data_IF_457618882606
#
_entry.id   IF_457618882606
#
_cell.length_a   1.000
_cell.length_b   1.000
_cell.length_c   1.000
_cell.angle_alpha   90.00
_cell.angle_beta   90.00
_cell.angle_gamma   90.00
#
_symmetry.space_group_name_H-M   'P 1'
#
loop_
_entity.id
_entity.type
_entity.pdbx_description
1 polymer ?
#
# COMPACT_ATOMS: atom_id res chain seq x y z
N UNK A 1 -31.86 -36.88 6.03
CA UNK A 1 -31.57 -36.08 6.89
C UNK A 1 -29.79 -35.70 6.84
N UNK A 2 -29.14 -36.15 5.75
CA UNK A 2 -27.90 -35.94 5.41
C UNK A 2 -27.16 -34.56 4.92
N UNK A 3 -28.28 -34.99 3.31
CA UNK A 3 -27.98 -34.46 2.43
C UNK A 3 -28.09 -32.50 2.62
N UNK A 4 -28.76 -32.09 2.98
CA UNK A 4 -28.98 -30.80 3.54
C UNK A 4 -27.87 -29.53 3.92
N UNK A 5 -27.22 -30.85 5.06
CA UNK A 5 -25.75 -30.07 6.01
C UNK A 5 -25.06 -30.06 4.59
N UNK A 6 -24.90 -30.39 3.75
CA UNK A 6 -23.54 -30.49 2.51
C UNK A 6 -23.99 -28.99 1.91
N UNK A 7 -24.95 -29.12 1.40
CA UNK A 7 -25.79 -27.71 0.83
C UNK A 7 -25.43 -26.62 1.48
N UNK A 8 -25.34 -25.87 2.73
CA UNK A 8 -25.10 -25.28 3.53
C UNK A 8 -24.14 -24.51 3.52
N UNK A 9 -22.81 -25.63 3.48
CA UNK A 9 -21.32 -25.87 3.80
C UNK A 9 -21.43 -24.83 2.09
N UNK A 10 -21.80 -25.05 1.19
CA UNK A 10 -21.59 -24.68 -0.38
C UNK A 10 -21.93 -23.10 -0.25
N UNK A 11 -22.82 -22.82 0.43
CA UNK A 11 -23.12 -21.46 0.36
C UNK A 11 -22.83 -20.47 0.97
N UNK A 12 -21.98 -20.86 2.16
CA UNK A 12 -21.31 -20.20 3.18
C UNK A 12 -19.72 -20.07 2.36
N UNK A 13 -19.31 -20.68 2.01
CA UNK A 13 -18.02 -20.65 1.16
C UNK A 13 -17.58 -19.29 0.27
N UNK A 14 -18.74 -19.23 -0.31
CA UNK A 14 -18.75 -17.57 -1.03
C UNK A 14 -17.76 -16.41 -0.70
N UNK A 15 -17.70 -16.24 0.34
CA UNK A 15 -17.55 -15.10 0.72
C UNK A 15 -15.75 -14.67 1.47
N UNK A 16 -15.04 -15.07 0.82
CA UNK A 16 -13.99 -14.87 0.48
C UNK A 16 -13.57 -13.06 0.20
N UNK A 17 -13.94 -12.54 1.08
CA UNK A 17 -13.24 -10.93 0.89
C UNK A 17 -11.73 -10.83 1.34
N UNK A 18 -10.85 -11.24 0.22
CA UNK A 18 -9.49 -10.59 0.44
C UNK A 18 -9.46 -9.28 0.78
N UNK A 19 -8.56 -9.28 1.75
CA UNK A 19 -8.16 -8.11 1.82
C UNK A 19 -7.20 -7.59 0.85
N UNK A 20 -7.28 -5.91 0.13
CA UNK A 20 -6.64 -5.62 -1.22
C UNK A 20 -5.43 -5.05 -0.73
N UNK A 21 -5.54 -4.66 0.72
CA UNK A 21 -4.84 -4.03 1.45
C UNK A 21 -3.47 -4.27 1.64
N UNK A 22 -1.86 -4.22 1.00
CA UNK A 22 -0.73 -4.13 0.79
C UNK A 22 0.19 -3.56 1.46
N UNK A 23 1.34 -3.75 1.62
CA UNK A 23 2.44 -2.82 2.16
C UNK A 23 3.71 -2.48 0.69
N UNK A 24 3.98 -1.56 -0.18
CA UNK A 24 5.07 -1.75 -0.81
C UNK A 24 6.30 -0.41 -0.18
N UNK A 25 7.53 -1.03 -0.04
CA UNK A 25 8.48 0.00 0.17
C UNK A 25 9.41 0.37 -0.99
N UNK A 26 9.98 1.49 -1.17
CA UNK A 26 10.55 1.84 -1.68
C UNK A 26 11.75 3.37 -0.98
N UNK A 27 12.50 3.35 -1.96
CA UNK A 27 14.12 3.94 -1.42
C UNK A 27 13.35 5.54 -1.72
N UNK A 28 13.81 6.69 -1.22
CA UNK A 28 13.37 7.96 -1.58
C UNK A 28 13.79 8.29 -2.53
N UNK A 29 13.24 9.13 -3.85
CA UNK A 29 13.66 9.81 -5.06
C UNK A 29 13.46 8.27 -5.74
N UNK A 30 13.26 7.10 -5.72
CA UNK A 30 12.81 6.06 -6.39
C UNK A 30 11.46 6.26 -7.29
N UNK A 31 10.92 5.35 -7.82
CA UNK A 31 9.49 5.25 -8.36
C UNK A 31 9.16 4.20 -8.51
N UNK A 32 7.74 3.70 -8.35
CA UNK A 32 7.01 2.54 -8.65
C UNK A 32 5.83 2.56 -9.91
N UNK A 33 5.42 1.64 -10.60
CA UNK A 33 5.02 1.95 -11.44
C UNK A 33 3.57 0.84 -10.94
N UNK A 34 2.41 1.44 -11.24
CA UNK A 34 1.00 0.65 -11.18
C UNK A 34 1.17 -0.97 -11.97
N UNK A 35 1.08 -1.55 -11.68
CA UNK A 35 0.58 -2.79 -12.05
C UNK A 35 -0.65 -2.66 -13.44
N UNK A 36 -0.83 -3.38 -14.48
CA UNK A 36 -2.13 -3.21 -15.24
C UNK A 36 -3.26 -4.18 -14.87
N UNK A 37 -4.56 -3.29 -15.35
CA UNK A 37 -5.22 -3.91 -14.73
C UNK A 37 -5.86 -3.49 -13.08
N UNK A 38 -5.41 -2.85 -12.27
CA UNK A 38 -5.59 -1.99 -10.95
C UNK A 38 -5.09 -1.09 -10.90
N UNK A 39 -6.13 -0.36 -9.60
CA UNK A 39 -5.75 0.81 -9.04
C UNK A 39 -5.13 1.15 -7.91
N UNK A 40 -4.04 1.54 -7.63
CA UNK A 40 -3.84 2.03 -6.10
C UNK A 40 -4.44 3.40 -5.75
N UNK A 41 -4.95 3.02 -4.35
CA UNK A 41 -4.86 4.32 -3.22
C UNK A 41 -4.11 3.82 -2.10
N UNK A 42 -3.07 5.21 -1.91
CA UNK A 42 -1.91 5.61 -0.78
C UNK A 42 -3.17 5.66 0.23
N UNK A 43 -3.91 4.72 1.41
CA UNK A 43 -4.22 5.15 2.44
C UNK A 43 -3.16 5.65 3.53
N UNK A 44 -1.80 5.20 3.87
CA UNK A 44 -0.79 5.60 4.39
C UNK A 44 0.45 5.31 4.50
N UNK A 45 1.38 6.57 4.56
CA UNK A 45 2.68 6.46 4.24
C UNK A 45 3.99 6.61 5.43
N UNK A 46 4.87 5.93 5.05
CA UNK A 46 5.60 6.08 6.40
C UNK A 46 7.34 5.99 5.89
N UNK A 47 8.03 6.39 6.65
CA UNK A 47 9.45 6.64 5.97
C UNK A 47 10.61 6.08 7.86
N UNK A 48 11.16 5.21 7.44
CA UNK A 48 12.48 4.46 8.37
C UNK A 48 13.86 4.70 7.88
N UNK A 49 14.91 4.46 8.60
CA UNK A 49 16.13 4.50 8.62
C UNK A 49 17.08 2.86 9.00
N UNK A 50 16.15 2.28 9.28
CA UNK A 50 16.31 1.29 10.11
C UNK A 50 16.16 0.87 11.69
N UNK A 51 15.65 2.32 12.08
CA UNK A 51 16.39 2.89 13.55
C UNK A 51 15.08 2.39 14.83
N UNK A 52 14.09 1.44 13.99
CA UNK A 52 13.25 0.53 14.87
C UNK A 52 12.06 1.57 15.02
N UNK A 53 11.79 2.85 14.63
CA UNK A 53 10.34 3.72 14.41
C UNK A 53 9.94 4.21 13.26
N UNK A 54 8.64 4.01 13.14
CA UNK A 54 8.66 4.67 11.65
C UNK A 54 7.46 6.17 11.97
N UNK A 55 7.96 6.66 11.11
CA UNK A 55 7.55 8.57 11.34
C UNK A 55 6.27 8.54 10.04
N UNK A 56 5.02 9.01 10.24
CA UNK A 56 3.75 9.43 9.56
C UNK A 56 4.32 10.20 8.98
N UNK A 57 4.54 10.01 7.19
CA UNK A 57 4.09 11.62 6.51
C UNK A 57 2.75 12.18 6.15
N UNK A 58 2.88 13.12 5.51
CA UNK A 58 1.68 13.61 5.24
C UNK A 58 0.94 13.12 3.90
N UNK A 59 0.14 12.68 3.93
CA UNK A 59 -1.00 11.84 2.82
C UNK A 59 -1.08 12.78 1.48
N UNK A 60 -1.20 14.40 1.54
CA UNK A 60 -0.68 15.13 0.63
C UNK A 60 0.19 15.26 -0.17
N UNK A 61 1.51 14.86 0.05
CA UNK A 61 2.68 14.15 -0.80
C UNK A 61 2.63 13.28 -1.49
N UNK A 62 1.50 12.54 -1.89
CA UNK A 62 0.56 11.59 -2.89
C UNK A 62 -0.32 12.13 -3.23
N UNK A 63 -0.98 11.69 -4.49
CA UNK A 63 -2.60 11.63 -5.44
C UNK A 63 -3.07 10.48 -4.53
N UNK A 64 -4.32 10.72 -3.99
CA UNK A 64 -5.35 9.78 -3.34
C UNK A 64 -5.38 8.54 -4.46
N UNK A 65 -5.53 8.70 -5.69
CA UNK A 65 -5.10 7.33 -6.91
C UNK A 65 -4.47 7.45 -7.58
N UNK A 66 -3.81 6.57 -8.29
CA UNK A 66 -3.20 6.39 -9.19
C UNK A 66 -3.80 5.20 -10.16
N UNK A 67 -3.88 5.77 -11.15
CA UNK A 67 -4.08 4.79 -12.55
C UNK A 67 -3.36 3.30 -13.02
N UNK A 68 -3.61 2.50 -13.53
CA UNK A 68 -2.94 1.52 -13.96
C UNK A 68 -1.67 2.23 -14.91
N UNK A 69 -0.77 1.69 -14.66
CA UNK A 69 0.88 2.15 -15.71
C UNK A 69 1.22 3.86 -14.83
N UNK A 70 0.45 4.37 -14.20
CA UNK A 70 0.84 5.14 -13.83
C UNK A 70 2.44 5.23 -12.77
N UNK A 71 3.09 6.42 -12.74
CA UNK A 71 4.44 6.13 -11.88
C UNK A 71 3.82 7.44 -11.02
N UNK A 72 4.33 6.08 -9.54
CA UNK A 72 4.69 6.74 -8.45
C UNK A 72 5.36 7.31 -7.91
N UNK A 73 5.88 8.66 -8.08
CA UNK A 73 7.68 9.71 -8.06
C UNK A 73 7.06 9.52 -6.12
N UNK A 74 7.93 8.68 -5.17
CA UNK A 74 8.50 8.77 -4.08
C UNK A 74 9.31 9.80 -3.79
N UNK A 75 8.66 10.94 -3.16
CA UNK A 75 9.62 12.00 -2.87
C UNK A 75 11.43 11.90 -1.84
N UNK A 76 12.00 12.76 -3.19
CA UNK A 76 13.56 12.46 -2.19
C UNK A 76 13.64 13.22 -0.88
N UNK A 77 12.67 13.82 -0.69
CA UNK A 77 12.91 14.66 0.50
C UNK A 77 11.21 14.81 1.10
N UNK A 78 11.20 14.55 2.95
CA UNK A 78 10.05 15.69 3.65
C UNK A 78 10.14 15.73 4.62
N UNK A 79 10.00 16.54 5.12
CA UNK A 79 10.03 17.12 6.78
C UNK A 79 10.20 16.37 7.75
N UNK A 80 9.04 15.59 7.58
CA UNK A 80 10.09 14.54 8.36
C UNK A 80 10.76 13.88 8.52
N UNK A 81 11.62 13.88 7.52
CA UNK A 81 13.16 13.32 7.06
C UNK A 81 13.99 13.52 8.37
N UNK A 82 13.35 15.29 8.50
CA UNK A 82 14.23 15.80 9.39
C UNK A 82 14.51 15.23 11.00
N UNK A 83 13.38 14.65 11.32
CA UNK A 83 12.81 14.09 12.84
C UNK A 83 14.05 12.62 12.82
N UNK A 84 14.32 12.12 11.67
CA UNK A 84 15.07 10.85 11.45
C UNK A 84 17.10 11.11 11.74
N UNK A 85 17.51 10.00 12.51
CA UNK A 85 18.68 10.30 13.40
C UNK A 85 19.78 10.47 12.05
N UNK A 86 19.67 9.35 10.93
CA UNK A 86 20.48 9.35 9.86
C UNK A 86 19.55 9.52 8.74
N UNK A 87 19.72 10.11 7.90
CA UNK A 87 18.96 10.03 6.37
C UNK A 87 19.39 9.32 5.48
N UNK A 88 20.80 8.48 5.39
CA UNK A 88 20.83 7.52 4.97
C UNK A 88 20.18 6.16 4.90
N UNK A 89 19.60 6.25 3.40
CA UNK A 89 18.63 4.78 3.15
C UNK A 89 16.97 4.96 3.72
N UNK A 90 17.03 5.99 3.67
CA UNK A 90 15.23 6.54 3.88
C UNK A 90 14.53 5.75 2.76
N UNK A 91 13.49 4.48 3.53
CA UNK A 91 12.94 3.98 2.88
C UNK A 91 11.22 4.42 3.13
N UNK A 92 10.83 4.58 2.14
CA UNK A 92 8.98 4.42 2.50
C UNK A 92 8.60 3.39 2.52
N UNK A 93 7.27 3.52 3.47
CA UNK A 93 6.40 2.62 3.49
C UNK A 93 5.23 2.63 3.22
N UNK A 94 4.82 2.29 2.02
CA UNK A 94 3.49 2.93 1.23
C UNK A 94 2.47 1.68 1.82
N UNK A 95 1.33 1.79 2.29
CA UNK A 95 -0.22 1.37 2.59
C UNK A 95 -1.27 1.63 1.76
N UNK A 96 -0.93 0.51 0.46
CA UNK A 96 -2.13 0.45 -0.15
C UNK A 96 -3.03 -0.47 -0.61
N UNK A 97 -4.62 0.53 -0.60
CA UNK A 97 -5.27 -0.34 -1.52
C UNK A 97 -5.99 -0.53 -2.61
N UNK A 98 -5.73 -1.67 -3.21
CA UNK A 98 -5.65 -2.20 -4.35
C UNK A 98 -6.98 -2.39 -4.92
N UNK A 99 -7.26 -2.18 -5.85
CA UNK A 99 -9.10 -1.98 -6.70
C UNK A 99 -8.62 -2.15 -8.45
N UNK A 100 -9.36 -3.26 -8.71
CA UNK A 100 -9.20 -3.92 -10.24
C UNK A 100 -10.00 -3.12 -11.19
N UNK A 101 -9.52 -3.12 -12.10
CA UNK A 101 -10.05 -2.01 -13.12
C UNK A 101 -10.21 -2.67 -14.52
N UNK A 102 -11.47 -3.14 -15.02
CA UNK A 102 -11.61 -4.12 -16.23
C UNK A 102 -11.25 -4.01 -17.18
#
# INVERSE_FOLDING_TARGET
>A
MKFGLFLFLCLTGAVYGQDTTFVKSAYAGSSLTVPQKVTWHIEKAFINNGDGYNLKINPEVFKPIYKAGEKIQIPFYTAEMELLNNQEGVFYFLYIKESFVP
#
